data_IF_395883325690
#
_entry.id   IF_395883325690
#
_cell.length_a   1.000
_cell.length_b   1.000
_cell.length_c   1.000
_cell.angle_alpha   90.00
_cell.angle_beta   90.00
_cell.angle_gamma   90.00
#
_symmetry.space_group_name_H-M   'P 1'
#
loop_
_entity.id
_entity.type
_entity.pdbx_description
1 polymer ?
#
# COMPACT_ATOMS: atom_id res chain seq x y z
N UNK A 1 2.87 -8.11 -25.40
CA UNK A 1 1.82 -8.82 -26.01
C UNK A 1 0.77 -7.75 -26.80
N UNK A 2 1.32 -6.56 -27.07
CA UNK A 2 0.63 -5.60 -27.74
C UNK A 2 1.04 -6.64 -29.35
N UNK A 3 2.04 -6.91 -29.85
CA UNK A 3 2.28 -7.35 -31.36
C UNK A 3 1.85 -8.36 -31.24
N UNK A 4 1.03 -9.02 -30.30
CA UNK A 4 0.14 -10.47 -30.05
C UNK A 4 -1.14 -10.30 -29.83
N UNK A 5 -1.86 -8.53 -30.18
CA UNK A 5 -3.30 -8.40 -30.00
C UNK A 5 -3.51 -8.68 -28.49
N UNK A 6 -2.92 -8.99 -27.25
CA UNK A 6 -3.23 -9.49 -25.97
C UNK A 6 -2.88 -8.15 -24.74
N UNK A 7 -2.77 -7.02 -25.46
CA UNK A 7 -2.03 -6.21 -24.39
C UNK A 7 -3.99 -5.15 -23.86
N UNK A 8 -3.72 -5.17 -22.61
CA UNK A 8 -5.12 -5.30 -21.89
C UNK A 8 -4.94 -3.39 -21.91
N UNK A 9 -4.19 -2.69 -22.13
CA UNK A 9 -3.98 -1.32 -21.84
C UNK A 9 -4.33 -0.43 -22.79
N UNK A 10 -5.67 0.04 -23.49
CA UNK A 10 -6.08 0.54 -24.53
C UNK A 10 -6.17 2.30 -24.62
N UNK A 11 -5.00 2.65 -24.71
CA UNK A 11 -4.70 3.91 -24.70
C UNK A 11 -4.74 4.37 -26.15
N UNK A 12 -4.46 3.70 -26.80
CA UNK A 12 -4.28 4.24 -28.25
C UNK A 12 -4.53 2.98 -29.16
N UNK A 13 -5.90 2.96 -30.28
CA UNK A 13 -6.69 2.14 -30.80
C UNK A 13 -5.91 1.93 -32.05
N UNK A 14 -5.55 3.19 -32.38
CA UNK A 14 -4.41 3.12 -34.07
C UNK A 14 -3.17 1.73 -34.45
N UNK A 15 -2.49 1.85 -33.02
CA UNK A 15 -1.20 0.64 -32.55
C UNK A 15 -2.22 -1.11 -33.41
N UNK A 16 -2.88 -1.40 -32.49
CA UNK A 16 -3.75 -2.06 -32.85
C UNK A 16 -4.42 -2.93 -34.64
N UNK A 17 -5.27 -0.83 -35.05
CA UNK A 17 -5.30 -1.37 -36.06
C UNK A 17 -4.31 -1.56 -36.96
N UNK A 18 -3.43 -0.75 -37.39
CA UNK A 18 -2.39 -0.56 -37.71
C UNK A 18 -1.56 -2.12 -38.01
N UNK A 19 -1.51 -2.69 -36.54
CA UNK A 19 -1.15 -4.44 -36.81
C UNK A 19 -1.58 -5.29 -37.22
N UNK A 20 -3.52 -5.20 -37.01
CA UNK A 20 -4.12 -6.15 -38.15
C UNK A 20 -3.70 -5.88 -39.28
N UNK A 21 -3.77 -5.01 -40.10
CA UNK A 21 -3.47 -4.16 -41.60
C UNK A 21 -2.33 -4.70 -41.88
N UNK A 22 -1.02 -4.81 -40.76
CA UNK A 22 0.45 -5.50 -41.33
C UNK A 22 0.48 -7.06 -41.52
N UNK A 23 -0.47 -7.23 -40.51
CA UNK A 23 -0.63 -8.92 -40.34
C UNK A 23 -1.95 -9.61 -41.39
N UNK A 24 -2.57 -8.90 -41.87
CA UNK A 24 -3.26 -8.98 -43.23
C UNK A 24 -2.68 -9.07 -44.44
N UNK A 25 -1.47 -8.30 -44.51
CA UNK A 25 -0.58 -8.27 -45.19
C UNK A 25 0.77 -9.39 -45.32
N UNK A 26 0.95 -9.57 -44.13
CA UNK A 26 1.48 -10.83 -44.26
C UNK A 26 0.63 -11.71 -44.42
N UNK A 27 -0.31 -12.37 -44.40
CA UNK A 27 -1.23 -13.13 -44.12
C UNK A 27 -1.21 -13.94 -45.37
N UNK A 28 -1.88 -12.67 -46.28
CA UNK A 28 -1.44 -12.34 -48.29
C UNK A 28 -0.47 -12.85 -48.60
N UNK A 29 1.17 -13.08 -48.38
CA UNK A 29 2.06 -13.69 -48.80
C UNK A 29 1.84 -14.89 -48.40
N UNK A 30 1.09 -15.68 -47.77
CA UNK A 30 1.37 -16.94 -47.13
C UNK A 30 1.30 -17.89 -48.75
N UNK A 31 1.36 -18.79 -48.62
CA UNK A 31 1.37 -19.94 -49.52
C UNK A 31 0.85 -21.59 -49.35
N UNK A 32 0.20 -21.99 -49.94
CA UNK A 32 -0.91 -22.75 -49.52
C UNK A 32 -1.36 -23.39 -48.29
N UNK A 33 -1.11 -24.71 -47.37
CA UNK A 33 -1.99 -24.26 -46.30
C UNK A 33 -1.27 -24.27 -45.40
N UNK A 34 -0.08 -22.90 -45.15
CA UNK A 34 -0.44 -21.69 -44.24
C UNK A 34 -1.33 -20.42 -44.22
N UNK A 35 -2.27 -20.45 -45.44
CA UNK A 35 -2.94 -19.45 -45.22
C UNK A 35 -4.26 -20.01 -44.27
N UNK A 36 -4.41 -21.37 -44.91
CA UNK A 36 -5.65 -21.83 -44.24
C UNK A 36 -5.27 -21.87 -42.38
N UNK A 37 -4.06 -22.62 -42.31
CA UNK A 37 -3.80 -22.91 -40.94
C UNK A 37 -3.62 -21.21 -40.20
N UNK A 38 -3.40 -20.68 -40.77
CA UNK A 38 -2.88 -19.00 -39.83
C UNK A 38 -4.21 -18.15 -40.07
N UNK A 39 -5.33 -18.74 -40.50
CA UNK A 39 -6.84 -17.81 -40.64
C UNK A 39 -7.12 -16.72 -39.23
N UNK A 40 -7.43 -15.73 -39.83
CA UNK A 40 -7.87 -15.30 -39.39
C UNK A 40 -9.10 -15.37 -38.56
N UNK A 41 -9.74 -15.11 -37.35
CA UNK A 41 -11.06 -14.92 -36.33
C UNK A 41 -11.83 -14.14 -37.25
N UNK A 42 -13.24 -14.28 -36.57
CA UNK A 42 -14.17 -13.73 -36.78
C UNK A 42 -14.34 -12.35 -36.79
N UNK A 43 -13.59 -11.88 -35.95
CA UNK A 43 -13.48 -9.85 -35.78
C UNK A 43 -11.83 -9.78 -36.70
N UNK A 44 -11.18 -10.38 -37.74
CA UNK A 44 -10.20 -10.59 -38.75
C UNK A 44 -8.68 -10.55 -37.65
N UNK A 45 -8.72 -10.79 -36.96
CA UNK A 45 -7.68 -11.33 -35.47
C UNK A 45 -6.82 -12.36 -36.46
N UNK A 46 -5.37 -11.99 -36.55
CA UNK A 46 -4.75 -13.38 -37.50
C UNK A 46 -3.69 -13.88 -35.78
N UNK A 47 -4.02 -14.02 -34.77
CA UNK A 47 -3.76 -14.49 -33.20
C UNK A 47 -2.81 -15.62 -33.56
N UNK A 48 -3.09 -16.67 -34.25
CA UNK A 48 -2.32 -18.07 -34.59
C UNK A 48 -0.57 -17.24 -34.97
N UNK A 49 -0.75 -16.21 -36.24
CA UNK A 49 -0.11 -15.87 -36.64
C UNK A 49 0.88 -14.90 -36.29
N UNK A 50 0.12 -14.19 -35.62
CA UNK A 50 1.04 -13.06 -34.82
C UNK A 50 1.47 -13.87 -33.34
N UNK A 51 1.34 -15.17 -32.87
CA UNK A 51 2.13 -15.49 -32.20
C UNK A 51 3.35 -16.05 -32.50
N UNK A 52 3.47 -16.78 -33.51
CA UNK A 52 3.82 -17.99 -34.16
C UNK A 52 5.25 -16.55 -34.67
N UNK A 53 4.70 -15.21 -35.71
CA UNK A 53 5.24 -14.47 -35.58
C UNK A 53 6.52 -14.00 -34.42
N UNK A 54 6.24 -13.99 -33.25
CA UNK A 54 6.34 -13.23 -32.13
C UNK A 54 7.53 -14.53 -31.43
N UNK A 55 7.62 -15.70 -31.85
CA UNK A 55 7.98 -16.87 -31.39
C UNK A 55 9.45 -16.80 -32.00
N UNK A 56 9.60 -16.46 -33.47
CA UNK A 56 10.50 -16.60 -34.25
C UNK A 56 11.44 -15.16 -34.29
N UNK A 57 10.36 -13.91 -34.11
CA UNK A 57 11.39 -12.90 -33.89
C UNK A 57 12.01 -12.29 -32.64
N UNK A 58 11.40 -12.88 -31.83
CA UNK A 58 12.36 -12.32 -30.02
C UNK A 58 13.05 -12.14 -29.78
N UNK A 59 13.96 -12.65 -30.58
CA UNK A 59 15.27 -12.87 -30.16
C UNK A 59 15.76 -11.55 -30.61
N UNK A 60 15.69 -11.10 -31.63
CA UNK A 60 16.02 -10.02 -32.76
C UNK A 60 15.47 -8.76 -32.00
N UNK A 61 14.19 -8.58 -30.80
CA UNK A 61 13.55 -7.74 -30.60
C UNK A 61 14.46 -7.57 -29.30
N UNK A 62 14.88 -8.64 -28.54
CA UNK A 62 15.72 -8.59 -27.28
C UNK A 62 16.81 -7.86 -27.47
N UNK A 63 17.38 -8.48 -28.77
CA UNK A 63 18.59 -7.60 -29.48
C UNK A 63 18.33 -5.66 -29.75
N UNK A 64 17.66 -5.78 -29.60
CA UNK A 64 17.40 -4.16 -29.77
C UNK A 64 16.83 -3.37 -28.79
N UNK A 65 16.20 -4.30 -28.00
CA UNK A 65 15.68 -3.42 -26.65
C UNK A 65 16.70 -3.19 -25.85
N UNK A 66 17.68 -4.16 -26.02
CA UNK A 66 19.10 -3.97 -24.74
C UNK A 66 19.79 -3.37 -25.43
N UNK A 67 19.76 -2.85 -26.74
CA UNK A 67 21.50 -2.13 -27.37
C UNK A 67 21.79 -0.86 -26.73
N UNK A 68 21.36 -0.37 -25.62
CA UNK A 68 21.60 0.63 -24.38
C UNK A 68 21.80 -0.02 -23.44
N UNK A 69 21.80 -0.81 -22.97
CA UNK A 69 21.72 -2.22 -21.45
C UNK A 69 23.41 -1.69 -21.23
N UNK A 70 23.32 -1.23 -19.98
CA UNK A 70 24.78 -1.03 -19.56
C UNK A 70 25.46 -2.77 -19.65
N UNK A 71 27.00 -2.34 -20.31
CA UNK A 71 27.56 -4.00 -19.55
C UNK A 71 27.77 -4.60 -18.48
N UNK A 72 27.68 -3.36 -17.87
CA UNK A 72 27.83 -4.64 -15.99
C UNK A 72 26.35 -5.23 -15.67
N UNK A 73 25.26 -5.10 -16.93
CA UNK A 73 23.85 -5.36 -16.33
C UNK A 73 23.71 -7.05 -16.61
N UNK A 74 23.09 -7.55 -16.34
CA UNK A 74 22.84 -8.90 -16.52
C UNK A 74 21.61 -9.53 -15.97
N UNK A 75 21.22 -10.50 -16.70
CA UNK A 75 19.70 -10.73 -16.36
C UNK A 75 19.65 -11.80 -15.52
N UNK A 76 19.29 -12.14 -14.01
CA UNK A 76 19.28 -13.04 -13.11
C UNK A 76 17.66 -13.93 -12.65
N UNK A 77 17.54 -14.94 -12.84
CA UNK A 77 16.30 -15.85 -12.32
C UNK A 77 16.93 -16.65 -11.34
N UNK A 78 15.75 -17.91 -10.84
CA UNK A 78 16.37 -18.74 -10.40
C UNK A 78 15.46 -20.06 -10.87
N UNK A 79 15.98 -21.31 -10.89
CA UNK A 79 15.72 -22.09 -11.26
C UNK A 79 14.55 -22.99 -10.60
N UNK A 80 13.72 -23.91 -10.81
CA UNK A 80 12.81 -24.72 -9.87
C UNK A 80 13.48 -25.41 -9.29
N UNK A 81 14.79 -26.17 -9.49
CA UNK A 81 15.97 -26.46 -8.28
C UNK A 81 16.34 -25.74 -7.42
N UNK A 82 16.36 -24.45 -7.32
CA UNK A 82 17.26 -23.28 -6.93
C UNK A 82 18.23 -23.00 -7.56
N UNK A 83 18.99 -23.19 -8.66
CA UNK A 83 20.05 -22.72 -9.15
C UNK A 83 19.63 -21.51 -10.18
N UNK A 84 21.23 -21.25 -9.71
CA UNK A 84 21.03 -19.04 -9.89
C UNK A 84 20.93 -20.04 -11.36
N UNK A 85 20.19 -18.83 -12.59
CA UNK A 85 20.38 -18.77 -14.45
C UNK A 85 21.02 -17.31 -14.60
N UNK A 86 21.97 -16.88 -15.24
CA UNK A 86 22.59 -15.58 -15.36
C UNK A 86 22.71 -15.13 -16.64
N UNK A 87 22.82 -14.03 -17.31
CA UNK A 87 23.27 -13.95 -18.55
C UNK A 87 24.86 -13.10 -17.97
N UNK A 88 25.98 -13.99 -18.70
CA UNK A 88 27.43 -13.92 -18.82
C UNK A 88 27.95 -12.89 -19.87
N UNK A 89 27.75 -12.33 -20.35
CA UNK A 89 27.80 -11.71 -21.63
C UNK A 89 27.90 -10.33 -21.36
N UNK A 90 27.13 -10.05 -19.86
CA UNK A 90 26.51 -8.81 -19.82
C UNK A 90 25.57 -7.70 -21.03
N UNK A 91 25.23 -6.50 -21.02
CA UNK A 91 24.16 -5.75 -21.58
C UNK A 91 22.96 -6.77 -21.63
N UNK A 92 22.66 -7.09 -20.30
CA UNK A 92 21.74 -8.18 -20.27
C UNK A 92 21.20 -9.30 -21.30
N UNK A 93 22.50 -9.92 -21.63
CA UNK A 93 22.23 -11.31 -22.60
C UNK A 93 22.02 -10.59 -23.86
N UNK A 94 22.26 -9.72 -24.39
CA UNK A 94 22.29 -9.05 -25.59
C UNK A 94 23.08 -9.86 -26.68
N UNK A 95 23.96 -10.48 -26.55
CA UNK A 95 24.67 -11.30 -27.75
C UNK A 95 24.69 -12.57 -27.08
N UNK A 96 23.93 -13.29 -26.44
CA UNK A 96 23.81 -14.45 -25.99
C UNK A 96 22.55 -15.02 -26.96
N UNK A 97 22.75 -16.69 -27.32
CA UNK A 97 21.90 -17.40 -28.34
C UNK A 97 20.45 -17.35 -28.01
N UNK A 98 19.95 -17.09 -26.60
CA UNK A 98 18.92 -17.02 -26.04
C UNK A 98 18.34 -16.17 -25.29
N UNK A 99 16.96 -15.24 -25.22
CA UNK A 99 16.60 -14.52 -24.66
C UNK A 99 16.47 -15.42 -23.11
N UNK A 100 17.16 -14.18 -22.11
CA UNK A 100 17.24 -15.19 -20.93
C UNK A 100 15.78 -14.86 -20.04
N UNK A 101 14.74 -13.92 -20.55
CA UNK A 101 13.65 -14.55 -19.79
C UNK A 101 12.23 -15.02 -20.56
N UNK A 102 11.59 -15.42 -20.19
CA UNK A 102 9.98 -15.69 -20.58
C UNK A 102 9.28 -14.76 -19.87
N UNK A 103 9.09 -13.83 -19.26
CA UNK A 103 7.88 -13.11 -19.27
C UNK A 103 7.16 -12.54 -20.34
N UNK A 104 7.24 -12.92 -21.64
CA UNK A 104 6.53 -12.64 -22.33
C UNK A 104 5.51 -13.89 -22.74
N UNK A 105 5.93 -14.86 -21.96
CA UNK A 105 4.98 -16.11 -21.44
C UNK A 105 4.30 -16.30 -20.59
N UNK A 106 4.25 -15.62 -19.43
CA UNK A 106 3.73 -15.17 -18.72
C UNK A 106 2.33 -14.52 -18.60
N UNK A 107 1.17 -14.41 -18.17
CA UNK A 107 0.02 -13.67 -18.33
C UNK A 107 0.00 -12.05 -18.09
N UNK A 108 -0.53 -11.16 -18.51
CA UNK A 108 0.27 -10.12 -18.47
C UNK A 108 -0.71 -9.50 -17.53
N UNK A 109 -1.52 -9.65 -16.87
CA UNK A 109 -2.09 -9.30 -14.87
C UNK A 109 -0.97 -10.08 -13.94
N UNK A 110 -0.42 -10.81 -14.12
CA UNK A 110 0.43 -11.58 -13.22
C UNK A 110 2.20 -10.63 -13.34
N UNK A 111 2.14 -10.32 -14.34
CA UNK A 111 3.44 -9.28 -14.53
C UNK A 111 3.08 -8.27 -14.16
N UNK A 112 2.14 -7.55 -14.35
CA UNK A 112 1.43 -6.12 -13.68
C UNK A 112 1.09 -6.50 -11.94
N UNK A 113 1.22 -6.94 -11.60
CA UNK A 113 0.84 -7.59 -10.39
C UNK A 113 2.46 -7.42 -9.63
N UNK A 114 2.92 -8.28 -10.19
CA UNK A 114 4.11 -8.25 -9.50
C UNK A 114 5.39 -7.43 -9.79
N UNK A 115 4.85 -6.35 -11.04
CA UNK A 115 5.53 -5.04 -11.05
C UNK A 115 4.84 -4.21 -10.16
N UNK A 116 4.12 -4.15 -10.30
CA UNK A 116 3.24 -3.24 -8.76
C UNK A 116 3.62 -3.59 -7.86
N UNK A 117 3.75 -4.55 -7.12
CA UNK A 117 4.16 -5.08 -5.64
C UNK A 117 5.87 -4.83 -5.71
N UNK A 118 6.49 -4.62 -6.73
CA UNK A 118 8.00 -4.01 -6.37
C UNK A 118 8.17 -2.75 -6.38
N UNK A 119 7.45 -1.72 -7.43
CA UNK A 119 7.64 -0.90 -7.30
C UNK A 119 6.97 0.31 -6.02
N UNK A 120 5.42 -0.77 -5.70
CA UNK A 120 5.28 -0.14 -4.43
C UNK A 120 6.46 -0.63 -3.30
N UNK A 121 7.00 -1.45 -2.76
CA UNK A 121 7.79 -1.57 -2.37
C UNK A 121 8.79 -0.67 -1.91
N UNK A 122 9.60 -0.43 -3.08
CA UNK A 122 10.43 0.19 -3.57
C UNK A 122 10.72 2.03 -3.39
N UNK A 123 9.21 2.10 -3.74
CA UNK A 123 8.11 3.75 -3.34
C UNK A 123 8.00 4.09 -2.02
N UNK A 124 7.70 3.21 -1.47
CA UNK A 124 6.86 2.88 0.39
C UNK A 124 8.57 2.94 0.72
N UNK A 125 9.66 2.62 0.37
CA UNK A 125 10.99 3.19 1.47
C UNK A 125 11.22 4.37 0.70
N UNK A 126 11.20 4.79 -0.48
CA UNK A 126 11.85 6.24 -0.28
C UNK A 126 10.94 7.21 0.15
N UNK A 127 9.56 7.15 0.17
CA UNK A 127 8.37 7.92 0.56
C UNK A 127 8.91 7.62 2.30
N UNK A 128 8.62 7.10 3.15
CA UNK A 128 9.02 6.50 4.66
C UNK A 128 10.22 7.70 4.70
N UNK A 129 11.44 7.17 4.20
CA UNK A 129 12.77 8.04 4.48
C UNK A 129 12.31 9.47 4.26
N UNK A 130 11.97 10.14 3.44
CA UNK A 130 11.36 11.67 3.57
C UNK A 130 10.74 11.63 4.26
N UNK A 131 9.63 11.17 5.08
CA UNK A 131 8.80 11.21 6.01
C UNK A 131 9.54 11.32 7.27
N UNK A 132 10.40 10.44 7.44
CA UNK A 132 11.13 10.07 8.79
C UNK A 132 12.36 11.26 8.90
N UNK A 133 13.11 11.79 7.42
CA UNK A 133 13.60 12.67 7.48
C UNK A 133 12.82 14.44 8.06
N UNK A 134 11.74 14.20 7.63
CA UNK A 134 10.69 15.52 8.08
C UNK A 134 10.26 15.46 9.73
N UNK A 135 9.77 14.45 9.95
CA UNK A 135 9.01 14.02 11.17
C UNK A 135 10.26 14.12 12.47
N UNK A 136 11.36 13.02 11.72
CA UNK A 136 12.25 12.40 13.16
C UNK A 136 13.69 12.58 12.95
N UNK A 137 14.64 13.80 14.01
CA UNK A 137 15.67 13.97 13.58
C UNK A 137 16.54 13.86 14.79
N UNK A 138 16.95 13.02 15.82
CA UNK A 138 17.34 12.95 17.02
C UNK A 138 18.65 13.70 16.90
N UNK A 139 19.64 14.07 16.14
CA UNK A 139 20.85 14.82 16.22
C UNK A 139 20.39 16.57 16.29
N UNK A 140 19.36 16.68 15.83
CA UNK A 140 18.57 18.40 16.00
C UNK A 140 17.15 17.70 16.87
N UNK A 141 17.08 17.01 17.40
CA UNK A 141 16.35 16.62 19.03
C UNK A 141 14.71 16.96 17.74
N UNK A 142 14.37 16.89 16.79
CA UNK A 142 13.18 16.89 16.33
C UNK A 142 12.33 15.78 16.08
N UNK A 143 10.94 15.88 16.96
CA UNK A 143 10.18 14.65 16.93
C UNK A 143 8.90 15.34 16.77
N UNK A 144 7.68 15.56 15.61
CA UNK A 144 7.06 15.34 15.12
C UNK A 144 5.76 14.80 15.29
N UNK A 145 4.81 15.18 15.32
CA UNK A 145 3.55 14.19 15.30
C UNK A 145 2.81 15.10 13.74
N UNK A 146 2.39 13.66 12.98
CA UNK A 146 1.60 14.38 11.81
C UNK A 146 0.90 15.26 11.68
N UNK A 147 0.40 16.05 12.59
CA UNK A 147 -0.82 17.10 12.82
C UNK A 147 0.22 18.65 13.10
N UNK A 148 1.50 18.44 12.89
CA UNK A 148 2.62 19.39 12.76
C UNK A 148 2.94 20.00 14.55
N UNK A 149 2.32 19.19 15.22
CA UNK A 149 3.07 19.20 16.95
C UNK A 149 4.65 18.64 17.02
N UNK A 150 5.59 19.45 17.94
CA UNK A 150 6.51 19.60 18.42
C UNK A 150 6.44 18.40 19.76
N UNK A 151 6.55 17.32 19.67
CA UNK A 151 6.31 16.02 20.77
C UNK A 151 7.34 16.12 21.77
N UNK A 152 8.70 17.02 21.35
CA UNK A 152 9.42 17.35 22.89
C UNK A 152 8.92 18.64 23.47
N UNK A 153 7.95 18.91 23.42
CA UNK A 153 7.16 20.25 24.03
C UNK A 153 5.80 19.94 24.22
N UNK A 154 5.32 19.42 23.39
CA UNK A 154 3.84 18.54 23.44
C UNK A 154 3.46 18.02 24.63
N UNK A 155 2.63 17.95 25.58
CA UNK A 155 2.37 16.64 26.83
C UNK A 155 1.12 16.78 26.65
N UNK A 156 -0.12 15.75 25.68
CA UNK A 156 -1.09 15.31 25.51
C UNK A 156 -1.99 15.56 26.72
N UNK A 157 -1.37 14.82 27.75
CA UNK A 157 -2.24 14.43 29.15
C UNK A 157 -2.27 15.86 30.00
N UNK A 158 -1.74 16.45 29.36
CA UNK A 158 -1.31 18.27 30.57
C UNK A 158 -2.37 18.94 29.59
N UNK A 159 -2.64 18.51 28.38
CA UNK A 159 -3.38 19.36 27.45
C UNK A 159 -2.20 20.09 26.80
N UNK A 160 -1.07 20.19 26.48
CA UNK A 160 -0.03 21.25 26.22
C UNK A 160 0.56 20.72 24.83
N UNK A 161 -0.26 21.40 23.59
CA UNK A 161 -0.27 21.01 22.41
C UNK A 161 0.93 22.40 21.52
N UNK A 162 2.06 22.27 21.36
CA UNK A 162 2.45 23.40 20.89
C UNK A 162 2.97 22.64 19.66
N UNK A 163 2.66 24.11 18.31
CA UNK A 163 2.98 23.85 17.24
C UNK A 163 3.69 24.57 16.82
N UNK A 164 5.00 24.28 16.19
CA UNK A 164 6.31 24.64 15.68
C UNK A 164 6.41 24.91 13.82
N UNK A 165 6.86 25.67 13.38
CA UNK A 165 7.36 25.68 11.82
C UNK A 165 8.12 24.56 11.58
N UNK A 166 8.91 24.72 12.43
CA UNK A 166 9.69 22.93 12.26
C UNK A 166 8.60 21.37 12.00
N UNK A 167 7.74 21.50 12.20
CA UNK A 167 7.27 20.41 12.39
C UNK A 167 5.72 20.32 11.45
N UNK A 168 5.74 22.01 10.53
CA UNK A 168 5.13 21.62 9.52
C UNK A 168 5.52 20.75 8.42
N UNK A 169 6.41 20.93 8.22
CA UNK A 169 7.03 19.84 7.01
C UNK A 169 6.59 18.04 7.39
N UNK A 170 6.76 17.92 8.62
CA UNK A 170 6.50 16.58 9.28
C UNK A 170 4.12 16.58 8.61
N UNK A 171 4.13 17.54 9.07
CA UNK A 171 2.73 17.23 8.79
C UNK A 171 2.12 17.00 6.94
N UNK A 172 2.55 17.93 6.16
CA UNK A 172 2.56 17.83 4.73
C UNK A 172 3.18 16.88 4.25
N UNK A 173 4.17 16.13 4.96
CA UNK A 173 4.62 14.82 4.06
C UNK A 173 3.88 13.34 4.75
N UNK A 174 3.53 13.68 5.68
CA UNK A 174 2.51 12.50 6.29
C UNK A 174 1.49 12.58 5.52
N UNK A 175 0.81 13.66 5.42
CA UNK A 175 -0.51 13.67 4.18
C UNK A 175 -0.38 13.09 3.20
N UNK A 176 0.44 13.73 2.38
CA UNK A 176 0.58 12.89 0.97
C UNK A 176 1.58 11.63 0.91
N UNK A 177 1.63 11.23 2.18
CA UNK A 177 2.16 9.78 2.33
C UNK A 177 0.80 9.27 2.55
N UNK A 178 0.11 9.42 3.44
CA UNK A 178 -1.32 8.61 3.71
C UNK A 178 -2.01 9.01 2.11
N UNK A 179 -2.04 10.16 1.69
CA UNK A 179 -2.84 9.84 0.53
C UNK A 179 -2.70 8.70 -1.12
N UNK A 180 -1.20 8.57 -0.86
CA UNK A 180 -0.49 8.10 -1.80
C UNK A 180 -0.58 6.67 -1.26
N UNK A 181 -0.85 5.90 -0.20
CA UNK A 181 -1.02 4.92 0.34
C UNK A 181 -2.04 4.52 0.58
N UNK A 182 -3.16 5.22 0.65
CA UNK A 182 -4.81 4.66 0.42
C UNK A 182 -4.58 4.85 -1.05
N UNK A 183 -4.34 5.00 -2.17
CA UNK A 183 -4.39 4.69 -3.30
C UNK A 183 -3.89 3.33 -4.49
N UNK A 184 -2.75 3.02 -3.47
CA UNK A 184 -1.78 1.70 -3.28
C UNK A 184 -2.66 0.74 -2.87
N UNK A 185 -3.38 1.07 -1.63
CA UNK A 185 -4.25 -0.06 -0.93
C UNK A 185 -5.49 -0.30 -1.94
N UNK A 186 -6.13 0.60 -2.54
CA UNK A 186 -7.35 0.31 -3.24
C UNK A 186 -6.91 -0.86 -4.56
N UNK A 187 -5.86 -0.30 -4.85
CA UNK A 187 -5.20 -0.73 -6.50
C UNK A 187 -4.82 -2.17 -6.01
N UNK A 188 -4.00 -2.18 -4.88
CA UNK A 188 -4.18 -3.65 -4.31
C UNK A 188 -5.86 -3.90 -4.21
N UNK A 189 -6.27 -3.84 -3.82
CA UNK A 189 -7.68 -4.54 -3.69
C UNK A 189 -8.34 -5.43 -4.98
N UNK A 190 -8.02 -4.36 -5.89
CA UNK A 190 -8.75 -4.46 -7.21
C UNK A 190 -7.63 -5.64 -7.83
N UNK A 191 -6.40 -5.49 -7.49
CA UNK A 191 -5.84 -6.77 -8.12
C UNK A 191 -5.56 -7.87 -7.62
N UNK A 192 -6.09 -7.90 -6.01
CA UNK A 192 -6.40 -8.93 -5.32
C UNK A 192 -8.01 -9.75 -5.82
N UNK A 193 -8.80 -9.09 -6.12
CA UNK A 193 -10.30 -9.64 -6.70
C UNK A 193 -10.12 -10.15 -8.18
N UNK A 194 -9.02 -9.19 -8.76
CA UNK A 194 -8.83 -9.60 -10.33
C UNK A 194 -8.17 -11.20 -10.32
N UNK A 195 -6.96 -11.37 -9.11
CA UNK A 195 -6.14 -12.36 -8.92
C UNK A 195 -7.50 -13.54 -8.85
N UNK A 196 -8.50 -13.64 -7.88
CA UNK A 196 -9.53 -14.60 -7.58
C UNK A 196 -9.91 -14.98 -8.74
N UNK A 197 -10.76 -13.91 -9.76
CA UNK A 197 -11.24 -14.00 -11.18
C UNK A 197 -10.81 -15.14 -11.89
N UNK A 198 -9.14 -14.96 -11.92
CA UNK A 198 -8.26 -15.14 -12.98
C UNK A 198 -8.22 -16.48 -12.83
N UNK A 199 -8.34 -17.19 -11.06
CA UNK A 199 -8.03 -18.02 -10.93
C UNK A 199 -9.07 -18.93 -11.17
N UNK A 200 -9.89 -18.54 -10.87
CA UNK A 200 -11.74 -19.13 -11.00
C UNK A 200 -11.69 -19.57 -11.89
N UNK A 201 -12.03 -18.96 -12.71
CA UNK A 201 -12.63 -18.60 -14.10
C UNK A 201 -11.72 -19.30 -15.35
N UNK A 202 -10.32 -19.35 -15.34
CA UNK A 202 -9.49 -20.08 -16.18
C UNK A 202 -9.16 -21.37 -15.64
N UNK A 203 -9.36 -21.77 -14.37
CA UNK A 203 -9.14 -23.31 -13.69
C UNK A 203 -9.88 -23.88 -14.24
N UNK A 204 -11.52 -24.10 -15.18
CA UNK A 204 -12.36 -24.43 -15.27
C UNK A 204 -12.15 -25.63 -16.30
N UNK A 205 -11.46 -26.86 -16.37
CA UNK A 205 -11.37 -27.58 -18.03
C UNK A 205 -12.40 -27.64 -19.12
N UNK A 206 -13.45 -27.30 -18.47
CA UNK A 206 -14.30 -26.98 -19.85
C UNK A 206 -15.17 -25.73 -19.69
N UNK A 207 -14.79 -25.26 -20.37
CA UNK A 207 -16.11 -24.08 -21.50
C UNK A 207 -15.82 -23.83 -22.14
N UNK A 208 -17.03 -24.43 -23.07
CA UNK A 208 -17.19 -24.43 -24.91
C UNK A 208 -17.22 -23.32 -25.04
N UNK A 209 -17.73 -22.22 -24.94
CA UNK A 209 -17.74 -21.08 -26.09
C UNK A 209 -17.12 -20.39 -26.57
N UNK A 210 -16.51 -19.88 -27.26
CA UNK A 210 -15.80 -18.46 -28.40
C UNK A 210 -14.29 -18.59 -27.90
N UNK A 211 -13.60 -18.94 -29.18
CA UNK A 211 -12.95 -18.95 -30.43
C UNK A 211 -11.53 -17.66 -29.87
N UNK A 212 -10.28 -18.05 -29.62
CA UNK A 212 -9.22 -17.55 -29.87
C UNK A 212 -7.78 -18.09 -28.78
N UNK A 213 -7.08 -18.28 -29.37
CA UNK A 213 -5.67 -19.30 -29.08
C UNK A 213 -5.14 -18.44 -27.57
N UNK A 214 -5.07 -17.26 -27.90
CA UNK A 214 -4.78 -16.64 -26.70
C UNK A 214 -5.42 -17.22 -24.99
N UNK A 215 -6.52 -17.82 -25.25
CA UNK A 215 -7.33 -18.09 -23.73
C UNK A 215 -6.94 -19.32 -23.35
N UNK A 216 -6.41 -20.06 -24.47
CA UNK A 216 -5.90 -21.97 -24.43
C UNK A 216 -4.41 -21.52 -23.87
N UNK A 217 -3.70 -20.51 -23.97
CA UNK A 217 -2.41 -20.62 -23.77
C UNK A 217 -2.20 -19.88 -22.16
N UNK A 218 -3.22 -18.81 -21.64
CA UNK A 218 -3.29 -17.95 -20.60
C UNK A 218 -3.82 -19.59 -19.44
N UNK A 219 -4.95 -19.98 -20.22
CA UNK A 219 -5.92 -20.93 -19.31
C UNK A 219 -4.54 -22.40 -19.01
N UNK A 220 -3.69 -22.76 -19.79
CA UNK A 220 -2.57 -23.64 -19.51
C UNK A 220 -1.78 -22.98 -18.56
N UNK A 221 -1.57 -21.82 -18.64
CA UNK A 221 -0.38 -20.82 -17.66
C UNK A 221 -1.38 -21.34 -15.85
N UNK A 222 -2.46 -20.96 -15.65
CA UNK A 222 -3.28 -20.95 -14.73
C UNK A 222 -3.19 -22.03 -13.91
N UNK A 223 -3.40 -22.90 -14.86
CA UNK A 223 -3.72 -24.67 -14.63
C UNK A 223 -2.29 -25.04 -13.76
N UNK A 224 -1.33 -24.94 -14.48
CA UNK A 224 0.22 -25.18 -14.28
C UNK A 224 0.35 -24.68 -13.01
N UNK A 225 -0.05 -22.93 -12.80
CA UNK A 225 0.02 -22.60 -11.82
C UNK A 225 -1.05 -22.52 -9.85
N UNK A 226 -1.93 -23.24 -10.72
CA UNK A 226 -2.87 -23.91 -9.78
C UNK A 226 -2.16 -25.05 -9.01
N UNK A 227 -1.69 -26.36 -9.85
CA UNK A 227 -1.47 -27.76 -9.44
C UNK A 227 -0.04 -27.30 -9.05
N UNK A 228 0.97 -26.11 -8.11
CA UNK A 228 2.04 -26.14 -7.66
C UNK A 228 1.51 -24.80 -6.59
N UNK A 229 0.36 -25.42 -6.38
CA UNK A 229 -0.05 -24.69 -4.48
C UNK A 229 -0.37 -23.03 -4.71
N UNK A 230 0.05 -22.52 -5.82
CA UNK A 230 -0.63 -20.93 -5.83
C UNK A 230 -2.00 -20.62 -6.17
N UNK A 231 -2.79 -21.83 -5.33
CA UNK A 231 -4.44 -22.07 -5.82
C UNK A 231 -5.07 -20.95 -5.34
N UNK A 232 -4.36 -20.67 -3.89
CA UNK A 232 -5.09 -19.14 -3.14
C UNK A 232 -4.34 -17.84 -3.31
N UNK A 233 -5.10 -16.65 -3.50
CA UNK A 233 -4.60 -15.42 -3.43
C UNK A 233 -3.40 -15.36 -2.21
N UNK A 234 -3.36 -15.75 -1.02
CA UNK A 234 -2.69 -15.74 -0.27
C UNK A 234 -1.10 -16.58 -0.36
N UNK A 235 -1.15 -17.61 -1.14
CA UNK A 235 -0.19 -18.62 -1.41
C UNK A 235 1.19 -17.68 -2.54
N UNK A 236 0.39 -16.80 -4.24
CA UNK A 236 0.88 -15.48 -4.45
C UNK A 236 1.10 -14.41 -4.04
N UNK A 237 0.71 -13.85 -3.28
CA UNK A 237 1.13 -13.00 -2.04
C UNK A 237 2.40 -12.88 -1.30
N UNK A 238 2.68 -14.38 -1.08
CA UNK A 238 3.67 -14.48 -0.42
C UNK A 238 4.77 -14.64 -1.51
N UNK A 239 4.55 -14.79 -2.61
CA UNK A 239 5.95 -14.64 -3.62
C UNK A 239 6.12 -13.07 -3.93
N UNK A 240 5.24 -12.88 -3.86
CA UNK A 240 5.30 -10.92 -4.02
C UNK A 240 5.89 -10.38 -2.65
N UNK A 241 5.79 -10.79 -1.24
CA UNK A 241 6.27 -10.60 -0.07
C UNK A 241 8.19 -11.08 -0.45
N UNK A 242 8.10 -11.74 -1.25
CA UNK A 242 9.86 -12.00 -1.45
C UNK A 242 10.39 -11.32 -2.73
N UNK A 243 9.73 -10.75 -3.54
CA UNK A 243 10.07 -9.59 -4.41
C UNK A 243 11.07 -9.00 -3.85
N UNK A 244 12.63 -8.88 -4.68
CA UNK A 244 13.78 -7.57 -4.49
C UNK A 244 13.43 -6.90 -3.40
N UNK A 245 12.47 -6.14 -4.29
CA UNK A 245 12.15 -4.81 -2.88
C UNK A 245 11.73 -5.25 -1.64
N UNK A 246 10.65 -5.38 -2.27
CA UNK A 246 9.37 -6.10 -0.69
C UNK A 246 10.49 -7.18 0.45
N UNK A 247 11.73 -7.69 0.04
CA UNK A 247 12.06 -8.45 1.17
C UNK A 247 12.78 -7.42 1.94
N UNK A 248 12.31 -7.89 3.25
CA UNK A 248 12.96 -6.69 3.89
C UNK A 248 13.88 -7.67 4.73
N UNK A 249 15.07 -7.35 4.80
CA UNK A 249 16.36 -7.84 5.20
C UNK A 249 16.79 -7.15 6.55
N UNK A 250 16.50 -5.90 7.03
CA UNK A 250 16.57 -5.41 8.05
C UNK A 250 15.22 -5.03 8.77
N UNK A 251 15.43 -5.33 10.53
CA UNK A 251 14.87 -5.17 11.14
C UNK A 251 13.90 -4.03 11.82
N UNK A 252 14.69 -2.82 11.38
CA UNK A 252 14.51 -1.43 11.53
C UNK A 252 13.66 -1.01 10.44
N UNK A 253 13.52 -1.45 9.19
CA UNK A 253 12.32 -1.22 8.43
C UNK A 253 10.78 -1.71 8.48
N UNK A 254 9.63 -0.71 8.44
CA UNK A 254 8.67 -1.56 8.73
C UNK A 254 8.41 -2.74 7.48
N UNK A 255 8.14 -4.01 7.99
CA UNK A 255 8.28 -5.01 7.71
C UNK A 255 7.07 -4.90 6.45
N UNK A 256 6.52 -5.64 5.24
CA UNK A 256 6.50 -5.56 4.18
C UNK A 256 5.82 -6.90 4.37
N UNK A 257 4.06 -7.29 4.27
CA UNK A 257 3.55 -8.35 4.52
C UNK A 257 2.35 -8.48 3.81
N UNK A 258 2.28 -8.30 2.50
CA UNK A 258 0.67 -8.26 1.87
C UNK A 258 -0.45 -9.31 2.33
N UNK A 259 0.16 -10.48 2.72
CA UNK A 259 -1.05 -11.70 3.75
C UNK A 259 -0.98 -11.04 4.97
N UNK A 260 -0.64 -10.15 5.90
CA UNK A 260 -0.97 -9.67 6.80
C UNK A 260 -2.35 -8.86 7.08
N UNK A 261 -3.20 -8.32 8.23
CA UNK A 261 -4.31 -7.89 7.92
C UNK A 261 -3.75 -6.42 7.61
N UNK A 262 -4.55 -5.59 6.55
CA UNK A 262 -4.39 -4.52 5.99
C UNK A 262 -4.00 -3.31 7.17
N UNK A 263 -3.70 -3.45 8.36
CA UNK A 263 -3.48 -2.26 9.27
C UNK A 263 -1.87 -2.52 9.28
N UNK A 264 -1.16 -3.60 8.78
CA UNK A 264 0.46 -3.52 8.79
C UNK A 264 0.87 -2.75 7.23
N UNK A 265 1.15 -3.51 6.45
CA UNK A 265 1.16 -3.06 5.15
C UNK A 265 0.83 -1.58 4.49
N UNK A 266 -0.72 -1.21 4.37
CA UNK A 266 -1.16 -0.27 4.47
C UNK A 266 -1.63 1.11 5.17
N UNK A 267 -0.87 0.67 6.96
CA UNK A 267 -0.74 1.45 7.70
C UNK A 267 -0.15 2.81 7.88
N UNK A 268 -0.97 3.77 8.28
CA UNK A 268 0.18 4.81 8.58
C UNK A 268 1.48 4.80 9.22
N UNK A 269 2.63 5.29 8.60
CA UNK A 269 3.87 5.41 9.59
C UNK A 269 3.96 5.69 10.57
N UNK A 270 4.68 4.56 11.43
CA UNK A 270 5.31 4.61 12.88
C UNK A 270 5.67 6.49 12.95
N UNK A 271 6.48 6.98 11.99
CA UNK A 271 6.69 8.84 11.95
C UNK A 271 5.44 9.50 12.07
N UNK A 272 4.52 9.03 11.64
CA UNK A 272 3.08 9.84 11.13
C UNK A 272 1.96 9.07 12.15
N UNK A 273 2.36 9.13 13.79
CA UNK A 273 1.39 9.15 14.74
C UNK A 273 1.69 10.44 15.59
N UNK A 274 0.45 10.50 16.33
CA UNK A 274 0.28 11.67 17.09
C UNK A 274 1.49 11.57 18.26
N UNK A 275 0.99 12.55 19.03
CA UNK A 275 2.32 12.64 19.90
C UNK A 275 2.55 11.63 21.10
N UNK A 276 3.24 11.08 21.63
CA UNK A 276 2.79 10.21 22.82
C UNK A 276 2.34 11.42 23.92
N UNK A 277 1.37 10.39 24.88
CA UNK A 277 0.75 11.40 25.61
C UNK A 277 1.51 12.16 26.71
N UNK A 278 2.41 11.76 27.09
CA UNK A 278 3.45 12.59 28.10
C UNK A 278 4.67 13.04 27.18
N UNK A 279 4.34 13.46 25.66
CA UNK A 279 5.66 13.65 25.25
C UNK A 279 7.07 12.66 25.13
N UNK A 280 8.19 13.25 24.65
CA UNK A 280 9.42 12.58 24.29
C UNK A 280 10.88 13.49 25.30
N UNK A 281 11.57 12.35 26.01
CA UNK A 281 12.33 12.95 26.12
C UNK A 281 14.11 12.85 25.39
N UNK A 282 14.68 13.56 25.26
CA UNK A 282 15.49 13.76 23.78
C UNK A 282 16.91 13.86 24.70
N UNK A 283 17.21 13.96 26.14
CA UNK A 283 18.49 14.07 26.29
C UNK A 283 20.08 13.31 26.01
N UNK A 284 19.86 12.22 25.30
CA UNK A 284 20.41 10.96 24.96
C UNK A 284 21.33 10.88 23.72
N UNK A 285 20.74 12.18 23.05
CA UNK A 285 21.32 11.71 21.66
C UNK A 285 19.71 10.78 21.02
N UNK A 286 18.77 10.34 21.51
CA UNK A 286 17.60 9.62 20.81
C UNK A 286 16.76 10.17 21.88
N UNK A 287 15.37 10.51 20.89
CA UNK A 287 14.53 10.34 21.51
C UNK A 287 13.25 9.34 22.09
N UNK A 288 13.48 9.23 23.03
CA UNK A 288 12.48 8.59 23.72
C UNK A 288 10.93 8.66 24.35
N UNK A 289 9.43 8.21 24.27
CA UNK A 289 8.25 8.33 24.51
C UNK A 289 8.49 8.57 26.20
N UNK A 290 7.76 9.57 26.66
CA UNK A 290 7.96 9.06 27.87
C UNK A 290 7.15 8.26 28.71
N UNK A 291 6.85 7.49 29.42
CA UNK A 291 6.28 6.65 30.39
C UNK A 291 4.85 7.31 30.50
N UNK A 292 3.49 6.59 30.51
CA UNK A 292 2.56 7.21 30.53
C UNK A 292 2.00 5.90 31.80
N UNK A 293 2.30 5.37 32.89
CA UNK A 293 1.85 4.09 33.97
C UNK A 293 0.59 5.07 34.38
N UNK A 294 0.69 6.29 34.90
CA UNK A 294 0.17 6.64 35.92
C UNK A 294 -1.28 7.48 34.97
N UNK A 295 -1.36 7.56 33.79
CA UNK A 295 -2.46 8.76 33.04
C UNK A 295 -2.12 10.01 33.44
N UNK A 296 -1.20 10.53 33.77
CA UNK A 296 -1.04 11.76 33.96
C UNK A 296 0.65 12.44 34.41
N UNK A 297 1.63 11.66 33.33
CA UNK A 297 2.90 11.53 33.30
C UNK A 297 3.47 11.74 34.60
N UNK A 298 3.98 10.95 35.50
CA UNK A 298 4.51 11.14 36.49
C UNK A 298 3.93 11.84 37.88
N UNK A 299 2.76 12.35 37.75
CA UNK A 299 1.65 13.59 38.41
C UNK A 299 0.79 12.81 38.81
N UNK A 300 0.62 12.60 40.18
CA UNK A 300 -0.56 11.92 40.34
C UNK A 300 -1.46 13.33 41.25
N UNK A 301 -1.95 13.85 40.11
CA UNK A 301 -3.71 14.83 39.80
C UNK A 301 -5.02 13.96 40.62
N UNK A 302 -4.82 13.68 42.10
CA UNK A 302 -6.51 13.93 41.96
C UNK A 302 -7.21 14.51 41.91
N UNK A 303 -7.63 15.11 41.29
CA UNK A 303 -8.80 16.14 40.95
C UNK A 303 -9.93 16.05 41.34
N UNK A 304 -10.31 16.32 42.43
CA UNK A 304 -11.87 16.59 42.44
C UNK A 304 -12.56 17.89 42.30
N UNK A 305 -13.66 17.72 41.73
CA UNK A 305 -14.53 18.93 41.30
C UNK A 305 -14.45 19.66 42.92
N UNK A 306 -15.10 21.06 43.52
CA UNK A 306 -15.30 21.87 44.61
C UNK A 306 -16.34 21.23 44.61
N UNK A 307 -16.73 21.43 45.50
CA UNK A 307 -18.36 20.66 46.17
C UNK A 307 -19.51 21.66 45.36
N UNK A 308 -19.30 22.99 45.27
CA UNK A 308 -20.52 23.75 45.02
C UNK A 308 -20.51 23.93 43.48
N UNK A 309 -19.79 23.63 42.98
CA UNK A 309 -19.60 23.92 41.47
C UNK A 309 -20.00 22.88 40.44
N UNK A 310 -21.81 23.06 39.77
CA UNK A 310 -22.76 22.86 38.65
C UNK A 310 -21.27 22.49 37.73
N UNK A 311 -21.43 20.76 37.46
CA UNK A 311 -21.03 20.49 36.39
C UNK A 311 -22.12 20.21 35.20
N UNK A 312 -21.44 20.05 33.82
CA UNK A 312 -21.97 20.20 32.56
C UNK A 312 -21.49 19.09 32.24
N UNK A 313 -22.54 17.84 31.86
CA UNK A 313 -22.16 16.57 31.51
C UNK A 313 -22.06 16.70 29.55
N UNK A 314 -21.06 16.52 28.94
CA UNK A 314 -20.57 16.90 27.73
C UNK A 314 -20.51 15.27 26.94
N UNK A 315 -21.09 14.60 26.17
CA UNK A 315 -21.12 13.22 25.36
C UNK A 315 -20.58 13.48 23.88
N UNK A 316 -18.99 12.93 23.63
CA UNK A 316 -18.67 13.18 22.56
C UNK A 316 -18.13 12.12 21.77
N UNK A 317 -17.93 11.66 20.57
CA UNK A 317 -17.59 10.49 20.13
C UNK A 317 -16.10 10.69 20.00
N UNK A 318 -15.76 9.42 20.69
CA UNK A 318 -14.23 9.22 20.71
C UNK A 318 -13.78 9.03 19.44
N UNK A 319 -12.87 9.33 18.80
CA UNK A 319 -11.83 9.40 17.41
C UNK A 319 -10.90 8.13 17.24
N UNK A 320 -10.39 7.59 18.68
CA UNK A 320 -9.42 6.87 18.60
C UNK A 320 -7.93 7.42 17.66
N UNK A 321 -7.18 6.55 18.32
CA UNK A 321 -6.03 7.08 17.90
C UNK A 321 -6.09 6.35 16.23
N UNK A 322 -6.08 5.63 15.85
CA UNK A 322 -5.53 4.66 14.44
C UNK A 322 -6.22 5.38 13.73
N UNK A 323 -6.00 4.36 12.26
CA UNK A 323 -6.29 5.11 10.91
C UNK A 323 -7.21 4.45 10.52
N UNK A 324 -8.38 5.20 10.04
CA UNK A 324 -10.05 4.93 9.46
C UNK A 324 -11.01 4.39 10.99
N UNK A 325 -10.66 4.84 12.30
CA UNK A 325 -11.45 5.19 13.36
C UNK A 325 -12.21 5.98 13.40
N UNK A 326 -12.13 6.94 12.73
CA UNK A 326 -13.07 7.94 13.34
C UNK A 326 -13.94 7.55 11.96
N UNK A 327 -13.71 7.71 10.80
CA UNK A 327 -14.52 6.85 9.68
C UNK A 327 -15.51 5.75 10.35
N UNK A 328 -15.31 4.79 10.55
CA UNK A 328 -15.61 3.85 11.57
C UNK A 328 -16.66 3.97 12.01
N UNK A 329 -16.41 4.98 13.20
CA UNK A 329 -17.16 5.17 14.54
C UNK A 329 -18.36 6.42 14.21
N UNK A 330 -18.14 7.00 13.38
CA UNK A 330 -19.01 8.03 12.23
C UNK A 330 -19.85 7.62 11.75
N UNK A 331 -19.52 6.45 10.59
CA UNK A 331 -20.02 5.32 9.94
C UNK A 331 -21.23 4.59 10.97
N UNK A 332 -20.89 4.13 11.74
CA UNK A 332 -21.61 3.60 13.38
C UNK A 332 -22.40 4.37 13.79
N UNK A 333 -22.18 5.65 14.44
CA UNK A 333 -22.83 6.86 14.44
C UNK A 333 -23.90 7.39 13.80
N UNK A 334 -23.90 7.53 12.49
CA UNK A 334 -24.74 7.70 11.57
C UNK A 334 -25.93 6.68 11.42
N UNK A 335 -25.45 5.24 11.74
CA UNK A 335 -26.28 4.27 11.14
C UNK A 335 -27.01 3.55 12.53
N UNK A 336 -26.84 3.49 13.45
CA UNK A 336 -27.09 3.24 14.62
C UNK A 336 -27.53 3.99 16.16
N UNK A 337 -28.08 4.63 16.99
CA UNK A 337 -27.98 5.35 18.43
C UNK A 337 -27.25 3.97 19.55
N UNK A 338 -26.01 3.72 18.72
CA UNK A 338 -24.95 3.01 19.61
C UNK A 338 -24.29 3.89 20.40
N UNK A 339 -24.47 3.78 22.07
CA UNK A 339 -24.11 4.66 23.11
C UNK A 339 -22.76 4.34 23.27
N UNK A 340 -22.07 2.97 22.36
CA UNK A 340 -20.74 2.49 22.14
C UNK A 340 -19.41 3.39 22.09
N UNK A 341 -20.07 3.98 21.57
CA UNK A 341 -18.43 5.04 20.74
C UNK A 341 -18.49 6.33 21.36
N UNK A 342 -19.32 7.10 23.02
CA UNK A 342 -19.15 7.89 23.10
C UNK A 342 -18.31 8.18 24.61
N UNK A 343 -17.35 9.06 24.31
CA UNK A 343 -16.69 9.39 25.39
C UNK A 343 -17.08 10.82 26.56
N UNK A 344 -18.11 10.25 27.81
CA UNK A 344 -18.77 11.13 28.78
C UNK A 344 -17.32 11.89 29.44
N UNK A 345 -18.05 13.19 29.47
CA UNK A 345 -17.40 14.51 30.23
C UNK A 345 -17.43 15.52 30.83
N UNK A 346 -17.55 15.70 32.21
CA UNK A 346 -18.00 15.95 33.09
C UNK A 346 -17.15 17.46 33.15
N UNK A 347 -17.40 18.78 32.64
CA UNK A 347 -16.93 19.98 32.56
C UNK A 347 -17.47 21.44 33.84
N UNK A 348 -17.03 22.35 34.15
CA UNK A 348 -17.29 23.20 34.23
C UNK A 348 -16.64 24.16 34.29
N UNK A 349 -16.77 25.86 33.82
CA UNK A 349 -16.10 26.73 32.96
C UNK A 349 -16.63 28.08 34.68
N UNK A 350 -16.03 28.48 35.18
CA UNK A 350 -16.60 29.63 36.30
C UNK A 350 -15.33 31.16 35.74
N UNK A 351 -13.92 30.69 35.63
CA UNK A 351 -13.26 31.78 34.47
C UNK A 351 -12.08 31.25 34.20
N UNK A 352 -11.17 31.91 33.40
CA UNK A 352 -9.78 31.91 32.97
C UNK A 352 -8.97 30.81 33.78
N UNK A 353 -8.99 30.47 35.28
CA UNK A 353 -8.12 29.99 36.05
C UNK A 353 -8.98 28.87 36.72
N UNK A 354 -10.20 29.04 36.62
CA UNK A 354 -11.34 27.67 37.16
C UNK A 354 -11.94 26.99 36.32
N UNK A 355 -11.65 26.34 35.40
CA UNK A 355 -12.06 25.23 33.87
C UNK A 355 -11.84 24.28 33.91
N UNK A 356 -12.60 23.48 34.06
CA UNK A 356 -11.66 21.81 34.35
C UNK A 356 -12.93 20.69 33.41
N UNK A 357 -12.55 20.04 32.75
CA UNK A 357 -13.15 18.74 32.83
C UNK A 357 -12.51 17.07 32.72
N UNK A 358 -13.42 16.20 33.12
CA UNK A 358 -12.71 14.90 33.58
C UNK A 358 -13.90 14.39 32.89
N UNK A 359 -12.96 13.21 32.04
CA UNK A 359 -13.56 12.09 31.34
C UNK A 359 -13.99 11.01 32.13
N UNK A 360 -15.06 10.47 32.34
CA UNK A 360 -15.61 9.38 32.97
C UNK A 360 -15.20 7.74 32.60
N UNK A 361 -15.19 7.37 33.92
CA UNK A 361 -14.02 6.01 33.80
C UNK A 361 -14.96 4.90 33.19
N UNK A 362 -16.22 5.23 33.06
CA UNK A 362 -17.10 4.01 32.53
C UNK A 362 -17.84 4.01 31.10
N UNK A 363 -16.93 5.54 29.98
CA UNK A 363 -17.07 4.96 29.03
C UNK A 363 -16.43 3.66 28.25
N UNK A 364 -17.47 2.55 27.94
CA UNK A 364 -17.11 1.10 27.51
C UNK A 364 -16.41 1.15 25.95
N UNK A 365 -15.22 1.54 26.30
CA UNK A 365 -13.96 0.80 25.21
C UNK A 365 -13.26 0.94 25.35
N UNK A 366 -11.87 0.85 25.87
CA UNK A 366 -10.81 1.18 25.75
C UNK A 366 -9.75 2.07 25.84
N UNK A 367 -9.82 3.08 27.60
CA UNK A 367 -8.96 4.03 28.06
C UNK A 367 -9.28 3.44 29.45
N UNK A 368 -7.89 2.79 29.99
CA UNK A 368 -7.60 2.95 31.73
C UNK A 368 -7.73 3.81 32.54
N UNK A 369 -7.35 4.87 31.49
CA UNK A 369 -6.62 5.94 32.47
C UNK A 369 -8.24 7.27 32.48
N UNK A 370 -7.90 8.20 33.42
CA UNK A 370 -8.83 9.25 33.61
C UNK A 370 -8.19 10.27 33.11
N UNK A 371 -9.01 10.69 32.08
CA UNK A 371 -8.55 11.99 31.72
C UNK A 371 -8.45 13.30 32.15
N UNK A 372 -7.81 14.27 32.62
CA UNK A 372 -8.62 15.42 33.03
C UNK A 372 -7.55 16.67 32.35
N UNK A 373 -8.65 17.66 31.56
CA UNK A 373 -8.13 18.36 31.36
C UNK A 373 -8.30 20.13 31.82
N UNK A 374 -8.19 21.12 31.22
CA UNK A 374 -8.88 22.22 30.97
C UNK A 374 -10.18 22.66 29.80
N UNK A 375 -11.16 23.40 30.26
CA UNK A 375 -11.80 23.54 29.03
C UNK A 375 -11.76 23.95 27.66
N UNK A 376 -10.87 24.96 27.83
CA UNK A 376 -10.38 25.39 26.50
C UNK A 376 -9.49 24.49 25.72
N UNK A 377 -9.41 23.20 26.27
CA UNK A 377 -8.17 22.73 25.69
C UNK A 377 -9.00 21.37 25.34
N UNK A 378 -10.04 20.86 26.16
CA UNK A 378 -11.02 19.90 25.97
C UNK A 378 -11.90 20.58 24.35
N UNK A 379 -11.78 21.53 24.45
CA UNK A 379 -12.81 22.25 22.96
C UNK A 379 -11.89 22.35 21.67
N UNK A 380 -10.79 22.65 22.07
CA UNK A 380 -9.63 22.44 20.91
C UNK A 380 -9.48 21.12 20.60
N UNK A 381 -9.24 20.33 21.60
CA UNK A 381 -9.48 19.05 20.93
C UNK A 381 -10.37 18.73 19.90
N UNK A 382 -11.73 19.06 20.26
CA UNK A 382 -13.00 18.78 20.07
C UNK A 382 -12.56 19.13 18.34
N UNK A 383 -12.18 20.04 18.46
CA UNK A 383 -12.44 20.46 17.13
C UNK A 383 -11.62 20.37 15.80
N UNK A 384 -10.35 20.51 16.37
CA UNK A 384 -9.23 19.54 15.93
C UNK A 384 -9.06 17.51 15.70
N UNK A 385 -10.07 17.08 16.32
CA UNK A 385 -10.37 15.84 16.19
C UNK A 385 -11.43 15.33 15.24
N UNK A 386 -12.71 16.34 15.36
CA UNK A 386 -13.93 15.99 14.64
C UNK A 386 -14.00 17.12 13.12
N UNK A 387 -12.82 17.56 12.93
CA UNK A 387 -12.95 18.43 11.18
C UNK A 387 -11.83 18.12 10.56
#
# INVERSE_FOLDING_TARGET
DIVRGRDMFKSNEMVEIGLKKVFKKIHGKLNGAAISYYNADEKGNFYKLREAWWNVNRNKVWEAITCKAPQKANYFRKGSDGSDVFTSQGYCGRKELTVPTYLDYVPQFLRWFEEWAEEFCRKKKDKLNKVKEACRKDSEQLYCSHNGYDCTKTIRNKDICIRESKCTGCSTKCKLYEIWLHNQREAFDKQKEMYKKEINENSSPYDTTNNGINNKYYKQFYVKHKDKDYKTVNNFLTLLNEGRYCKTENVEEEVIDFNSDMNTTFYRSQYCQVCPHCGVDCKNGSCIANPNNDGNCGKNIKYKFPPDVKTTEITVLYSADQEGDISKKLSEFCNRENEKNYQKWQCYYENSKKNMCKMDKNSKNHTPEVKITKFHNFFEMWIVYLL
#
